data_IF_360064417214
#
_entry.id   IF_360064417214
#
_cell.length_a   1.000
_cell.length_b   1.000
_cell.length_c   1.000
_cell.angle_alpha   90.00
_cell.angle_beta   90.00
_cell.angle_gamma   90.00
#
_symmetry.space_group_name_H-M   'P 1'
#
loop_
_entity.id
_entity.type
_entity.pdbx_description
1 polymer ?
#
# COMPACT_ATOMS: atom_id res chain seq x y z
N UNK A 1 -14.81 -3.62 -13.88
CA UNK A 1 -13.57 -3.09 -13.63
C UNK A 1 -12.95 -2.79 -12.43
N UNK A 2 -11.87 -2.98 -12.16
CA UNK A 2 -10.83 -3.35 -10.94
C UNK A 2 -11.11 -1.96 -10.01
N UNK A 3 -10.91 -2.26 -8.41
CA UNK A 3 -11.04 -1.20 -7.72
C UNK A 3 -9.54 -0.80 -7.37
N UNK A 4 -9.13 0.34 -7.17
CA UNK A 4 -8.40 1.24 -7.35
C UNK A 4 -7.84 2.14 -5.35
N UNK A 5 -7.03 2.24 -4.82
CA UNK A 5 -7.30 2.54 -3.89
C UNK A 5 -6.21 4.15 -3.90
N UNK A 6 -6.35 4.91 -4.14
CA UNK A 6 -5.67 6.46 -4.44
C UNK A 6 -6.10 7.76 -4.49
N UNK A 7 -5.57 8.80 -4.28
CA UNK A 7 -5.86 9.99 -3.82
C UNK A 7 -7.01 10.65 -4.95
N UNK A 8 -6.84 10.51 -6.53
CA UNK A 8 -7.26 10.87 -7.35
C UNK A 8 -8.01 10.22 -8.23
N UNK A 9 -8.18 8.73 -7.58
CA UNK A 9 -8.98 7.69 -8.68
C UNK A 9 -10.34 7.71 -7.86
N UNK A 10 -11.71 7.33 -8.15
CA UNK A 10 -12.95 7.24 -7.48
C UNK A 10 -12.89 5.76 -7.47
N UNK A 11 -12.81 5.37 -6.11
CA UNK A 11 -12.63 3.43 -6.13
C UNK A 11 -13.76 2.42 -7.07
N UNK A 12 -14.78 3.30 -7.10
CA UNK A 12 -16.17 2.89 -7.06
C UNK A 12 -16.34 2.61 -8.79
N UNK A 13 -15.78 3.84 -9.39
CA UNK A 13 -16.03 3.50 -11.21
C UNK A 13 -14.68 4.00 -11.88
N UNK A 14 -13.03 3.95 -10.85
CA UNK A 14 -12.47 3.74 -11.47
C UNK A 14 -12.36 5.44 -12.34
N UNK A 15 -12.88 6.39 -12.32
CA UNK A 15 -12.26 7.45 -12.69
C UNK A 15 -11.42 8.54 -12.23
N UNK A 16 -10.53 8.88 -13.25
CA UNK A 16 -9.33 9.63 -12.95
C UNK A 16 -9.85 10.88 -13.12
N UNK A 17 -9.17 12.10 -11.91
CA UNK A 17 -9.60 13.38 -11.40
C UNK A 17 -9.35 14.41 -12.82
N UNK A 18 -10.87 15.13 -13.52
CA UNK A 18 -10.43 16.06 -14.37
C UNK A 18 -9.14 16.46 -14.30
N UNK A 19 -8.75 16.89 -13.43
CA UNK A 19 -8.14 18.50 -12.94
C UNK A 19 -6.93 18.02 -12.98
N UNK A 20 -6.44 16.80 -13.04
CA UNK A 20 -4.97 16.50 -12.71
C UNK A 20 -4.73 15.98 -14.33
N UNK A 21 -5.82 15.50 -14.96
CA UNK A 21 -5.56 15.01 -16.63
C UNK A 21 -5.10 16.53 -17.44
N UNK A 22 -5.84 17.59 -16.74
CA UNK A 22 -5.63 18.82 -17.28
C UNK A 22 -4.81 19.60 -16.95
N UNK A 23 -3.92 19.22 -16.28
CA UNK A 23 -2.65 19.67 -15.70
C UNK A 23 -1.18 19.18 -16.45
N UNK A 24 -1.82 18.33 -16.65
CA UNK A 24 -0.34 17.56 -18.28
C UNK A 24 -0.89 17.17 -19.66
N UNK A 25 -2.15 17.64 -19.88
CA UNK A 25 -2.76 17.65 -21.22
C UNK A 25 -2.33 18.15 -21.98
N UNK A 26 -2.09 17.94 -23.05
CA UNK A 26 -1.95 19.32 -24.49
C UNK A 26 -2.12 18.61 -25.40
N UNK A 27 -2.46 18.90 -26.44
CA UNK A 27 -3.60 18.70 -27.97
C UNK A 27 -2.15 18.04 -28.75
N UNK A 28 -1.09 17.55 -27.85
CA UNK A 28 0.08 17.14 -28.86
C UNK A 28 0.51 16.05 -28.20
N UNK A 29 -0.49 15.79 -26.96
CA UNK A 29 -0.20 14.52 -25.91
C UNK A 29 -0.64 13.12 -26.47
N UNK A 30 -0.37 12.52 -26.82
CA UNK A 30 -0.57 11.21 -27.58
C UNK A 30 -0.94 10.05 -26.56
N UNK A 31 -2.30 9.47 -26.81
CA UNK A 31 -2.85 8.32 -25.96
C UNK A 31 -1.64 7.89 -25.81
N UNK A 32 -0.80 7.37 -26.29
CA UNK A 32 0.59 6.37 -25.48
C UNK A 32 1.18 6.88 -24.41
N UNK A 33 1.35 8.36 -24.41
CA UNK A 33 1.60 8.79 -23.50
C UNK A 33 0.97 8.46 -22.30
N UNK A 34 -0.46 8.49 -21.81
CA UNK A 34 -1.26 8.48 -21.11
C UNK A 34 -0.53 7.23 -20.37
N UNK A 35 -0.50 6.23 -21.22
CA UNK A 35 -0.07 4.82 -20.34
C UNK A 35 1.05 4.75 -20.16
N UNK A 36 2.74 5.45 -20.95
CA UNK A 36 3.85 5.10 -20.49
C UNK A 36 4.25 6.37 -19.51
N UNK A 37 3.70 7.19 -19.31
CA UNK A 37 3.92 8.56 -18.80
C UNK A 37 2.73 8.60 -17.75
N UNK A 38 1.79 9.14 -17.82
CA UNK A 38 0.87 10.24 -16.87
C UNK A 38 0.29 8.95 -15.78
N UNK A 39 -0.29 8.42 -16.58
CA UNK A 39 -0.63 6.95 -15.30
C UNK A 39 0.52 6.24 -14.38
N UNK A 40 1.69 6.27 -15.22
CA UNK A 40 2.59 6.14 -13.88
C UNK A 40 3.14 7.26 -13.10
N UNK A 41 3.29 7.92 -13.63
CA UNK A 41 3.82 9.06 -13.22
C UNK A 41 2.21 9.59 -11.58
N UNK A 42 1.38 9.62 -12.27
CA UNK A 42 0.28 10.04 -11.17
C UNK A 42 0.29 8.78 -9.85
N UNK A 43 0.04 7.47 -9.95
CA UNK A 43 0.03 6.36 -9.40
C UNK A 43 1.46 6.47 -8.59
N UNK A 44 2.33 6.78 -9.02
CA UNK A 44 4.05 7.01 -7.85
C UNK A 44 3.45 8.19 -7.35
N UNK A 45 3.08 9.80 -7.52
CA UNK A 45 3.14 10.73 -7.08
C UNK A 45 1.74 11.31 -6.91
N UNK A 46 1.05 11.28 -6.03
CA UNK A 46 -0.62 11.39 -6.33
C UNK A 46 -0.71 12.98 -5.90
N UNK A 47 -1.69 13.58 -6.60
CA UNK A 47 -2.10 15.43 -6.18
C UNK A 47 -2.77 15.09 -4.77
N UNK A 48 -2.81 15.36 -3.23
CA UNK A 48 -3.37 15.42 -2.51
C UNK A 48 -4.49 16.68 -2.45
N UNK A 49 -3.81 18.11 -3.09
CA UNK A 49 -4.74 18.50 -2.92
C UNK A 49 -5.98 18.60 -3.94
N UNK A 50 -7.35 18.75 -3.59
CA UNK A 50 -8.71 17.94 -3.79
C UNK A 50 -8.52 16.56 -4.37
N UNK A 51 -8.58 15.84 -4.08
CA UNK A 51 -9.00 14.67 -3.86
C UNK A 51 -10.41 14.01 -4.34
N UNK A 52 -10.87 13.21 -4.73
CA UNK A 52 -11.53 12.16 -5.09
C UNK A 52 -11.75 11.25 -4.53
N UNK A 53 -10.56 10.92 -3.76
CA UNK A 53 -10.45 10.07 -2.23
C UNK A 53 -9.93 10.30 -1.06
N UNK A 54 -10.98 11.35 -0.33
CA UNK A 54 -10.13 11.88 0.82
C UNK A 54 -9.89 10.84 1.85
N UNK A 55 -9.77 9.74 2.02
CA UNK A 55 -9.21 8.75 2.36
C UNK A 55 -8.19 8.53 2.44
N UNK A 56 -7.93 7.91 0.87
CA UNK A 56 -6.64 7.71 0.41
C UNK A 56 -5.31 9.13 1.02
N UNK A 57 -6.30 10.33 0.51
CA UNK A 57 -5.28 11.27 0.67
C UNK A 57 -5.02 11.66 1.91
N UNK A 58 -6.10 11.32 3.05
CA UNK A 58 -5.51 11.46 4.66
C UNK A 58 -4.65 10.40 4.45
N UNK A 59 -4.81 9.43 4.23
CA UNK A 59 -3.74 8.61 4.90
C UNK A 59 -1.98 8.62 4.28
N UNK A 60 -2.47 9.27 2.75
CA UNK A 60 -1.18 9.28 2.04
C UNK A 60 -0.50 10.54 3.11
N UNK A 61 -0.67 11.50 3.19
CA UNK A 61 -0.37 13.28 4.08
C UNK A 61 0.26 12.25 5.42
N UNK A 62 -0.93 11.79 6.13
CA UNK A 62 -0.59 11.71 7.66
C UNK A 62 0.19 10.79 8.14
N UNK A 63 0.03 9.38 7.33
CA UNK A 63 0.19 7.72 7.68
C UNK A 63 0.58 6.95 6.41
N UNK A 64 1.85 7.43 5.79
CA UNK A 64 2.31 6.77 4.90
C UNK A 64 2.82 5.45 4.45
N UNK A 65 3.04 4.87 5.95
CA UNK A 65 3.16 3.58 5.75
C UNK A 65 1.73 2.53 5.91
N UNK A 66 0.93 3.57 6.42
CA UNK A 66 -0.75 2.51 6.33
C UNK A 66 -1.41 2.83 5.14
N UNK A 67 -0.88 3.48 4.36
CA UNK A 67 -1.11 4.25 3.39
C UNK A 67 -0.65 2.68 1.86
N UNK A 68 0.84 2.67 2.34
CA UNK A 68 1.27 1.41 1.61
C UNK A 68 0.63 0.37 1.86
N UNK A 69 0.54 -0.17 2.81
CA UNK A 69 0.29 -1.06 3.74
C UNK A 69 -1.12 -1.37 3.05
N UNK A 70 -2.32 -0.92 2.65
CA UNK A 70 -3.49 -0.49 2.20
C UNK A 70 -3.51 -0.71 0.57
N UNK A 71 -2.63 0.26 0.04
CA UNK A 71 -2.50 -0.17 -1.54
C UNK A 71 -2.14 -1.25 -2.23
N UNK A 72 -0.94 -2.26 -0.85
CA UNK A 72 -0.33 -3.68 -1.31
C UNK A 72 -1.98 -4.28 -1.00
N UNK A 73 -2.29 -4.16 -0.26
CA UNK A 73 -3.97 -5.16 0.19
C UNK A 73 -5.21 -5.16 -1.25
N UNK A 74 -4.87 -3.55 -1.52
CA UNK A 74 -5.90 -3.53 -2.72
C UNK A 74 -5.25 -4.34 -4.15
N UNK A 75 -3.76 -4.02 -4.60
CA UNK A 75 -3.74 -4.75 -5.98
C UNK A 75 -3.48 -6.15 -5.56
N UNK A 76 -3.19 -6.83 -4.35
CA UNK A 76 -3.11 -8.15 -4.40
C UNK A 76 -4.90 -8.70 -4.43
N UNK A 77 -5.94 -8.11 -3.82
CA UNK A 77 -7.52 -8.13 -4.12
C UNK A 77 -7.96 -8.11 -5.54
N UNK A 78 -7.66 -7.18 -6.19
CA UNK A 78 -8.38 -6.56 -7.24
C UNK A 78 -7.24 -6.24 -8.31
N UNK A 79 -5.95 -6.40 -8.43
CA UNK A 79 -4.95 -6.13 -9.52
C UNK A 79 -4.04 -7.70 -9.68
N UNK A 80 -4.57 -8.52 -9.72
CA UNK A 80 -3.65 -9.78 -9.88
C UNK A 80 -3.94 -10.36 -11.24
N UNK A 81 -3.19 -10.86 -11.94
CA UNK A 81 -3.32 -11.58 -13.36
C UNK A 81 -5.16 -12.39 -13.58
N UNK A 82 -4.98 -13.12 -12.51
CA UNK A 82 -6.43 -14.30 -12.26
C UNK A 82 -7.50 -13.57 -12.54
N UNK A 83 -7.41 -12.51 -12.01
CA UNK A 83 -8.37 -11.05 -12.32
C UNK A 83 -8.28 -10.10 -13.38
N UNK A 84 -7.54 -9.95 -13.94
CA UNK A 84 -6.70 -9.76 -15.47
C UNK A 84 -7.92 -10.89 -16.50
N UNK A 85 -7.31 -11.81 -16.02
CA UNK A 85 -7.84 -13.03 -17.08
C UNK A 85 -9.59 -13.93 -16.92
N UNK A 86 -9.92 -12.45 -15.80
CA UNK A 86 -11.76 -12.74 -15.73
C UNK A 86 -12.22 -14.05 -14.71
N UNK A 87 -11.22 -14.68 -14.13
CA UNK A 87 -11.32 -15.91 -13.61
C UNK A 87 -11.96 -16.11 -12.26
N UNK A 88 -12.31 -14.87 -11.39
CA UNK A 88 -12.80 -14.39 -10.43
C UNK A 88 -14.32 -14.44 -10.38
N UNK A 89 -14.94 -15.23 -9.98
CA UNK A 89 -16.55 -15.45 -9.34
C UNK A 89 -16.54 -14.51 -8.08
N UNK A 90 -17.49 -13.81 -7.96
CA UNK A 90 -17.72 -12.64 -6.76
C UNK A 90 -18.34 -13.41 -5.86
N UNK A 91 -17.34 -13.53 -4.91
CA UNK A 91 -17.29 -14.27 -3.38
C UNK A 91 -17.41 -13.07 -2.38
N UNK A 92 -18.16 -12.00 -2.83
CA UNK A 92 -18.60 -10.95 -1.66
C UNK A 92 -19.26 -11.63 0.13
N UNK A 93 -18.15 -12.34 0.39
CA UNK A 93 -18.03 -12.89 2.02
C UNK A 93 -17.67 -11.80 2.77
N UNK A 94 -18.61 -10.68 3.05
CA UNK A 94 -18.21 -10.61 4.48
C UNK A 94 -18.55 -11.59 5.61
N UNK A 95 -17.67 -11.80 6.59
CA UNK A 95 -16.99 -12.68 7.58
C UNK A 95 -16.20 -11.80 8.36
N UNK A 96 -16.77 -11.12 9.02
CA UNK A 96 -16.68 -11.08 11.06
C UNK A 96 -16.33 -12.16 10.95
N UNK A 97 -15.66 -13.01 11.54
CA UNK A 97 -15.48 -14.26 12.56
C UNK A 97 -15.22 -13.73 13.78
N UNK A 98 -16.34 -13.52 14.49
CA UNK A 98 -16.47 -13.72 16.19
C UNK A 98 -16.88 -15.02 16.45
N UNK A 99 -15.75 -15.51 17.69
CA UNK A 99 -16.61 -16.66 18.23
C UNK A 99 -15.20 -16.16 19.71
N UNK A 100 -16.26 -15.96 20.27
CA UNK A 100 -15.80 -15.92 22.21
C UNK A 100 -16.29 -17.95 22.38
N UNK A 101 -15.46 -18.25 23.16
CA UNK A 101 -15.27 -19.50 24.01
C UNK A 101 -14.41 -19.51 24.54
N UNK A 102 -15.45 -19.04 26.20
CA UNK A 102 -14.38 -19.36 27.58
C UNK A 102 -14.59 -20.99 27.80
N UNK A 103 -13.18 -21.12 28.45
CA UNK A 103 -13.30 -22.27 29.37
C UNK A 103 -12.16 -22.14 30.53
N UNK A 104 -12.56 -21.41 31.87
CA UNK A 104 -11.50 -22.16 33.15
C UNK A 104 -11.02 -23.97 33.24
N UNK A 105 -9.78 -23.51 33.86
CA UNK A 105 -9.18 -24.64 34.60
C UNK A 105 -7.68 -24.90 34.35
N UNK A 106 -6.85 -25.16 34.97
CA UNK A 106 -6.42 -24.87 36.69
C UNK A 106 -5.04 -25.04 36.67
N UNK A 107 -4.45 -24.46 37.46
CA UNK A 107 -3.36 -24.31 38.36
C UNK A 107 -2.15 -25.62 37.92
N UNK A 108 -1.22 -25.87 37.83
CA UNK A 108 0.04 -26.11 38.74
C UNK A 108 1.37 -26.11 38.30
N UNK A 109 1.68 -25.32 39.85
CA UNK A 109 3.38 -24.93 39.84
C UNK A 109 4.37 -25.50 39.39
N UNK A 110 5.19 -24.39 38.82
CA UNK A 110 7.14 -24.39 39.22
C UNK A 110 7.71 -25.06 38.02
N UNK A 111 8.71 -24.73 37.35
CA UNK A 111 10.08 -24.94 38.14
C UNK A 111 10.52 -23.25 37.35
N UNK A 112 11.78 -23.24 37.95
CA UNK A 112 12.63 -22.14 38.49
C UNK A 112 14.39 -22.40 37.05
N UNK A 113 14.32 -21.57 36.77
CA UNK A 113 15.76 -21.04 35.95
C UNK A 113 16.03 -19.46 35.23
N UNK A 114 15.73 -18.55 36.05
CA UNK A 114 17.27 -18.03 36.11
C UNK A 114 18.27 -18.21 34.81
N UNK A 115 18.95 -16.64 34.70
CA UNK A 115 19.81 -16.13 33.83
C UNK A 115 19.99 -15.93 32.27
N UNK A 116 20.38 -15.02 31.84
CA UNK A 116 20.83 -13.82 31.20
C UNK A 116 20.49 -13.00 30.30
N UNK A 117 20.76 -11.45 30.45
CA UNK A 117 21.40 -10.58 29.94
C UNK A 117 21.34 -10.39 28.32
N UNK A 118 21.12 -9.18 28.41
CA UNK A 118 21.07 -8.14 26.86
C UNK A 118 21.79 -8.43 26.31
N UNK A 119 21.86 -8.99 24.73
CA UNK A 119 22.70 -8.64 23.88
C UNK A 119 22.21 -7.06 22.67
N UNK A 120 22.63 -6.04 22.79
CA UNK A 120 23.09 -5.06 22.08
C UNK A 120 24.12 -5.14 21.86
N UNK A 121 24.32 -5.17 20.48
CA UNK A 121 25.32 -4.91 19.24
C UNK A 121 25.00 -5.34 17.50
N UNK A 122 24.92 -4.77 16.69
CA UNK A 122 26.14 -4.09 16.05
C UNK A 122 26.07 -3.13 15.09
N UNK A 123 26.31 -1.90 14.76
CA UNK A 123 26.54 -1.33 13.72
C UNK A 123 27.67 -0.92 13.39
N UNK A 124 27.75 -1.16 12.52
CA UNK A 124 28.68 -0.99 11.35
C UNK A 124 28.51 -0.20 10.09
N UNK A 125 28.79 1.15 10.98
CA UNK A 125 29.58 2.23 9.61
C UNK A 125 30.88 2.27 9.83
N UNK A 126 31.61 1.73 8.48
CA UNK A 126 32.48 2.41 8.28
C UNK A 126 33.53 1.30 7.04
N UNK A 127 33.47 1.99 5.65
CA UNK A 127 34.41 2.71 5.04
C UNK A 127 34.09 2.82 3.81
N UNK A 128 34.54 4.46 3.86
CA UNK A 128 34.72 5.41 2.76
C UNK A 128 36.09 6.00 3.26
N UNK A 129 37.33 5.42 2.70
CA UNK A 129 38.38 6.28 2.15
C UNK A 129 38.63 5.55 0.49
N UNK A 130 39.51 6.70 -0.25
CA UNK A 130 40.60 6.63 -0.37
C UNK A 130 41.13 5.81 -2.05
N UNK A 131 40.33 6.18 -3.17
CA UNK A 131 41.51 5.51 -4.18
C UNK A 131 41.48 6.70 -5.38
N UNK A 132 41.98 7.65 -5.34
CA UNK A 132 42.93 8.76 -6.10
C UNK A 132 44.32 7.70 -6.52
N UNK A 133 44.53 7.95 -7.37
CA UNK A 133 45.90 7.28 -8.48
C UNK A 133 46.13 7.94 -9.80
N UNK A 134 46.23 8.81 -10.23
CA UNK A 134 46.99 9.02 -11.83
C UNK A 134 46.23 8.89 -13.08
#
# INVERSE_FOLDING_TARGET
>A
MNRIFHPNIDEMSGTVCLDVINQTWTPMYDLTNIFESFLPQLLAYPNPVDPLNGDAAALYLHKPEDYKKKVREYVQRFATADVADGLSTTNDGHSSSNNQSNSLNNSNQTNKNESDDEILSDFSEDEAADMDLE
#
